data_IF_209219966851
#
_entry.id   IF_209219966851
#
_cell.length_a   1.000
_cell.length_b   1.000
_cell.length_c   1.000
_cell.angle_alpha   90.00
_cell.angle_beta   90.00
_cell.angle_gamma   90.00
#
_symmetry.space_group_name_H-M   'P 1'
#
loop_
_entity.id
_entity.type
_entity.pdbx_description
1 polymer ?
#
# COMPACT_ATOMS: atom_id res chain seq x y z
N UNK A 1 28.28 -46.95 28.46
CA UNK A 1 28.58 -46.66 27.22
C UNK A 1 27.99 -45.73 26.54
N UNK A 2 28.38 -44.11 27.62
CA UNK A 2 29.56 -43.47 26.89
C UNK A 2 29.29 -42.91 25.09
N UNK A 3 28.74 -41.52 25.82
CA UNK A 3 29.51 -40.27 25.10
C UNK A 3 29.32 -40.25 23.29
N UNK A 4 28.76 -39.22 22.84
CA UNK A 4 28.98 -38.27 21.79
C UNK A 4 28.98 -37.88 20.32
N UNK A 5 28.38 -37.10 20.09
CA UNK A 5 29.03 -35.76 19.03
C UNK A 5 30.33 -36.48 18.58
N UNK A 6 30.69 -37.00 17.36
CA UNK A 6 32.32 -36.62 16.89
C UNK A 6 32.68 -37.56 15.55
N UNK A 7 31.73 -36.92 14.35
CA UNK A 7 31.70 -37.29 13.08
C UNK A 7 31.29 -36.19 12.16
N UNK A 8 31.96 -34.62 12.23
CA UNK A 8 33.13 -34.46 11.46
C UNK A 8 32.70 -35.41 10.06
N UNK A 9 32.36 -34.26 9.20
CA UNK A 9 32.94 -33.78 8.35
C UNK A 9 31.68 -32.99 7.22
N UNK A 10 31.72 -31.50 7.34
CA UNK A 10 32.11 -30.69 6.27
C UNK A 10 31.59 -29.46 6.19
N UNK A 11 31.61 -28.59 6.44
CA UNK A 11 32.98 -27.44 6.86
C UNK A 11 31.88 -25.93 7.24
N UNK A 12 31.87 -25.28 7.98
CA UNK A 12 32.15 -23.75 8.52
C UNK A 12 30.54 -23.28 8.67
N UNK A 13 29.98 -23.77 9.81
CA UNK A 13 29.10 -23.00 11.01
C UNK A 13 30.16 -22.30 11.75
N UNK A 14 30.75 -21.00 11.73
CA UNK A 14 31.14 -20.37 12.23
C UNK A 14 30.71 -19.56 13.86
N UNK A 15 30.16 -20.45 14.55
CA UNK A 15 30.01 -19.77 16.17
C UNK A 15 29.58 -18.64 16.00
N UNK A 16 28.48 -18.18 16.18
CA UNK A 16 27.89 -16.82 16.71
C UNK A 16 27.31 -17.53 18.53
N UNK A 17 28.61 -17.01 18.90
CA UNK A 17 28.32 -17.54 20.90
C UNK A 17 26.99 -16.35 21.66
N UNK A 18 26.05 -17.03 21.92
CA UNK A 18 24.87 -15.84 22.38
C UNK A 18 25.57 -15.77 23.92
N UNK A 19 25.88 -14.63 24.14
CA UNK A 19 25.81 -13.81 25.50
C UNK A 19 25.02 -12.47 25.42
N UNK A 20 23.81 -11.84 25.91
CA UNK A 20 23.04 -10.85 25.65
C UNK A 20 21.51 -10.82 25.71
N UNK A 21 20.74 -10.86 27.07
CA UNK A 21 19.70 -10.97 27.26
C UNK A 21 18.94 -9.87 26.83
N UNK A 22 17.71 -9.84 25.80
CA UNK A 22 17.05 -8.27 25.50
C UNK A 22 15.58 -9.07 25.83
N UNK A 23 15.23 -9.26 27.27
CA UNK A 23 14.10 -8.59 27.45
C UNK A 23 13.86 -7.63 27.84
N UNK A 24 13.29 -6.46 26.61
CA UNK A 24 12.52 -5.69 26.54
C UNK A 24 11.71 -5.27 25.28
N UNK A 25 10.34 -5.29 25.27
CA UNK A 25 9.41 -4.77 23.99
C UNK A 25 9.50 -4.99 22.44
N UNK A 26 7.99 -5.29 23.09
CA UNK A 26 7.02 -5.55 21.43
C UNK A 26 8.07 -4.32 20.79
N UNK A 27 8.72 -5.11 19.24
CA UNK A 27 8.12 -3.99 18.50
C UNK A 27 7.29 -4.69 16.93
N UNK A 28 5.98 -4.12 17.53
CA UNK A 28 5.44 -4.34 16.31
C UNK A 28 5.89 -4.05 15.22
N UNK A 29 6.36 -5.05 14.17
CA UNK A 29 6.68 -4.67 12.94
C UNK A 29 5.67 -4.53 12.44
N UNK A 30 4.78 -3.20 12.42
CA UNK A 30 4.19 -2.58 10.93
C UNK A 30 4.75 -3.15 9.51
N UNK A 31 4.79 -3.60 9.25
CA UNK A 31 5.64 -4.63 7.31
C UNK A 31 4.78 -3.05 6.93
N UNK A 32 5.39 -2.01 6.71
CA UNK A 32 5.74 -1.09 5.83
C UNK A 32 5.37 -1.71 4.50
N UNK A 33 4.62 -2.05 4.11
CA UNK A 33 4.55 -2.78 2.48
C UNK A 33 5.32 -1.52 1.58
N UNK A 34 6.40 -2.23 0.92
CA UNK A 34 7.17 -0.99 0.03
C UNK A 34 6.34 -1.37 -1.17
N UNK A 35 5.31 -0.84 -1.50
CA UNK A 35 4.34 -0.68 -2.60
C UNK A 35 5.46 0.40 -3.79
N UNK A 36 6.14 -1.17 -4.28
CA UNK A 36 6.15 -0.85 -6.00
C UNK A 36 5.52 -0.45 -6.58
N UNK A 37 5.13 1.11 -7.06
CA UNK A 37 4.02 1.41 -7.29
C UNK A 37 4.39 1.68 -9.04
N UNK A 38 4.73 0.32 -9.51
CA UNK A 38 5.66 0.13 -11.02
C UNK A 38 4.58 1.98 -11.55
N UNK A 39 5.46 2.79 -12.17
CA UNK A 39 5.63 4.26 -12.51
C UNK A 39 3.97 4.48 -12.33
N UNK A 40 3.43 3.85 -13.32
CA UNK A 40 1.95 4.36 -14.13
C UNK A 40 0.87 3.70 -13.53
N UNK A 41 1.07 2.46 -13.03
CA UNK A 41 -0.35 1.94 -12.90
C UNK A 41 -0.73 2.78 -11.87
N UNK A 42 -0.65 3.40 -10.69
CA UNK A 42 -1.28 4.44 -9.80
C UNK A 42 -2.52 5.45 -10.82
N UNK A 43 -2.34 5.38 -12.18
CA UNK A 43 -3.59 6.41 -12.71
C UNK A 43 -4.30 5.32 -13.46
N UNK A 44 -4.27 4.09 -13.47
CA UNK A 44 -5.27 2.95 -13.62
C UNK A 44 -6.60 3.62 -12.76
N UNK A 45 -6.18 3.98 -11.97
CA UNK A 45 -7.84 4.14 -11.19
C UNK A 45 -7.91 5.73 -11.10
N UNK A 46 -7.12 6.73 -11.54
CA UNK A 46 -8.11 7.85 -12.23
C UNK A 46 -8.40 8.09 -13.97
N UNK A 47 -8.10 6.83 -14.83
CA UNK A 47 -8.20 6.75 -16.17
C UNK A 47 -9.78 6.23 -15.93
N UNK A 48 -9.41 4.55 -15.46
CA UNK A 48 -10.28 3.61 -15.18
C UNK A 48 -11.87 4.46 -14.27
N UNK A 49 -11.85 5.40 -13.70
CA UNK A 49 -12.62 6.21 -12.86
C UNK A 49 -13.27 7.63 -13.30
N UNK A 50 -12.49 8.22 -13.81
CA UNK A 50 -12.12 9.55 -14.94
C UNK A 50 -13.95 9.84 -15.01
N UNK A 51 -14.96 9.15 -15.51
CA UNK A 51 -16.36 10.05 -15.14
C UNK A 51 -16.96 10.10 -13.65
N UNK A 52 -16.17 9.59 -12.91
CA UNK A 52 -16.93 9.26 -11.89
C UNK A 52 -16.62 10.42 -10.47
N UNK A 53 -15.14 11.01 -10.94
CA UNK A 53 -14.03 11.50 -10.19
C UNK A 53 -14.09 13.33 -10.90
N UNK A 54 -14.57 13.43 -11.68
CA UNK A 54 -14.57 14.76 -12.49
C UNK A 54 -15.31 15.42 -11.24
N UNK A 55 -15.17 17.02 -11.10
CA UNK A 55 -15.59 18.20 -10.41
C UNK A 55 -16.92 18.14 -10.77
N UNK A 56 -17.56 18.67 -12.05
CA UNK A 56 -18.23 18.46 -12.62
C UNK A 56 -19.70 17.21 -12.35
N UNK A 57 -20.88 17.81 -11.91
CA UNK A 57 -22.05 17.06 -11.25
C UNK A 57 -21.79 16.26 -9.83
N UNK A 58 -22.85 15.58 -9.88
CA UNK A 58 -23.02 14.82 -8.75
C UNK A 58 -22.34 13.50 -8.52
N UNK A 59 -21.99 13.10 -7.22
CA UNK A 59 -21.49 11.98 -6.53
C UNK A 59 -22.33 10.36 -7.44
N UNK A 60 -22.00 9.70 -8.20
CA UNK A 60 -22.08 9.02 -9.11
C UNK A 60 -21.50 7.55 -8.51
N UNK A 61 -22.43 6.39 -8.79
CA UNK A 61 -21.88 5.04 -8.33
C UNK A 61 -20.85 4.80 -9.02
N UNK A 62 -19.67 3.91 -9.12
CA UNK A 62 -18.54 3.71 -10.22
C UNK A 62 -19.26 2.45 -10.66
N UNK A 63 -19.04 2.30 -12.19
CA UNK A 63 -18.94 1.34 -12.54
C UNK A 63 -17.96 -0.38 -12.05
N UNK A 64 -18.09 -1.08 -12.82
CA UNK A 64 -17.36 -2.14 -12.21
C UNK A 64 -15.83 -2.34 -12.63
N UNK A 65 -15.68 -1.57 -14.20
CA UNK A 65 -14.11 -1.60 -14.38
C UNK A 65 -13.48 -0.53 -13.63
N UNK A 66 -14.13 1.07 -12.60
CA UNK A 66 -13.56 1.74 -12.29
C UNK A 66 -12.85 0.67 -10.46
N UNK A 67 -14.08 -0.29 -10.42
CA UNK A 67 -13.85 -0.52 -9.02
C UNK A 67 -12.87 -1.69 -9.02
N UNK A 68 -12.83 -2.38 -10.69
CA UNK A 68 -11.40 -3.19 -10.74
C UNK A 68 -9.78 -2.49 -10.40
N UNK A 69 -10.43 -1.29 -11.38
CA UNK A 69 -9.18 -0.39 -11.18
C UNK A 69 -8.18 -0.20 -9.38
N UNK A 70 -9.33 0.29 -8.54
CA UNK A 70 -9.41 0.68 -7.31
C UNK A 70 -9.13 -0.69 -6.41
N UNK A 71 -9.21 -1.91 -6.43
CA UNK A 71 -9.06 -2.97 -6.06
C UNK A 71 -7.91 -3.80 -6.89
N UNK A 72 -7.57 -3.62 -7.14
CA UNK A 72 -6.10 -3.98 -8.02
C UNK A 72 -4.76 -3.16 -7.61
N UNK A 73 -4.73 -1.80 -8.04
CA UNK A 73 -3.64 -0.60 -7.83
C UNK A 73 -4.03 0.08 -6.76
N UNK A 74 -5.35 -0.07 -5.84
CA UNK A 74 -5.25 0.71 -4.83
C UNK A 74 -4.63 1.94 -4.39
N UNK A 75 -5.50 2.73 -3.18
CA UNK A 75 -5.46 4.17 -3.47
C UNK A 75 -3.71 4.82 -2.92
N UNK A 76 -3.19 3.44 -2.01
CA UNK A 76 -1.71 4.44 -1.77
C UNK A 76 -0.85 4.47 -3.09
N UNK A 77 -1.12 3.62 -4.12
CA UNK A 77 -1.12 3.95 -5.60
C UNK A 77 -0.79 5.14 -6.19
N UNK A 78 -2.38 5.32 -6.40
CA UNK A 78 -2.94 6.51 -6.98
C UNK A 78 -2.31 7.71 -6.21
N UNK A 79 -2.69 7.86 -4.71
CA UNK A 79 -2.48 9.30 -4.13
C UNK A 79 -1.05 9.54 -4.31
N UNK A 80 0.13 8.96 -4.81
CA UNK A 80 1.15 9.34 -4.92
C UNK A 80 1.42 10.05 -6.19
N UNK A 81 0.68 9.49 -7.08
CA UNK A 81 0.59 10.31 -8.19
C UNK A 81 -0.77 11.80 -8.43
N UNK A 82 -0.93 11.97 -7.49
CA UNK A 82 -2.42 13.29 -7.15
C UNK A 82 -1.00 14.30 -7.07
N UNK A 83 -0.77 14.98 -8.45
CA UNK A 83 -0.62 16.53 -8.34
C UNK A 83 -1.30 17.44 -8.58
N UNK A 84 -0.98 18.56 -8.13
CA UNK A 84 -2.02 19.64 -7.85
C UNK A 84 -2.52 19.81 -9.24
N UNK A 85 -2.04 19.80 -10.68
CA UNK A 85 -2.92 19.73 -11.45
C UNK A 85 -4.11 18.74 -11.94
N UNK A 86 -3.36 17.27 -11.71
CA UNK A 86 -4.81 16.65 -10.92
C UNK A 86 -5.68 17.07 -10.04
N UNK A 87 -5.21 17.48 -8.83
CA UNK A 87 -6.53 18.45 -8.15
C UNK A 87 -7.42 19.23 -9.04
N UNK A 88 -6.85 19.85 -10.16
CA UNK A 88 -7.26 21.15 -10.70
C UNK A 88 -8.43 20.22 -11.61
N UNK A 89 -8.46 19.17 -12.39
CA UNK A 89 -9.29 18.78 -12.96
C UNK A 89 -10.50 17.75 -12.00
N UNK A 90 -9.75 16.61 -10.68
CA UNK A 90 -10.44 16.18 -10.67
C UNK A 90 -11.09 16.54 -8.88
N UNK A 91 -12.05 15.74 -8.54
CA UNK A 91 -12.87 15.98 -6.80
C UNK A 91 -12.31 14.33 -6.31
N UNK A 92 -11.27 15.26 -5.32
CA UNK A 92 -10.39 14.16 -4.55
C UNK A 92 -11.66 13.91 -3.30
N UNK A 93 -13.03 14.74 -3.31
CA UNK A 93 -14.03 14.17 -2.36
C UNK A 93 -14.86 12.93 -2.94
N UNK A 94 -14.72 12.85 -4.44
CA UNK A 94 -15.55 11.87 -5.41
C UNK A 94 -14.65 10.69 -5.74
N UNK A 95 -12.95 11.09 -5.45
CA UNK A 95 -12.00 10.22 -5.39
C UNK A 95 -12.49 8.98 -4.18
N UNK A 96 -12.42 9.74 -2.93
CA UNK A 96 -12.60 9.24 -2.13
C UNK A 96 -13.51 8.44 -1.86
N UNK A 97 -14.85 8.82 -2.15
CA UNK A 97 -16.18 8.17 -2.39
C UNK A 97 -16.17 7.12 -3.04
N UNK A 98 -15.65 7.26 -4.66
CA UNK A 98 -15.34 6.19 -4.90
C UNK A 98 -14.40 4.61 -4.93
N UNK A 99 -13.45 5.31 -3.39
CA UNK A 99 -12.28 4.49 -3.07
C UNK A 99 -13.38 3.71 -1.97
N UNK A 100 -14.00 4.36 -1.04
CA UNK A 100 -15.22 3.91 -0.40
C UNK A 100 -16.02 2.69 -0.66
N UNK A 101 -16.52 3.21 -1.76
CA UNK A 101 -17.52 2.51 -2.58
C UNK A 101 -17.05 1.44 -3.39
N UNK A 102 -16.06 1.19 -3.74
CA UNK A 102 -14.99 0.37 -4.26
C UNK A 102 -14.44 -0.82 -2.87
N UNK A 103 -14.88 -0.42 -1.94
CA UNK A 103 -14.20 -1.14 -0.73
C UNK A 103 -12.75 -0.67 0.04
N UNK A 104 -12.26 -0.10 -0.67
CA UNK A 104 -10.32 0.46 -0.51
C UNK A 104 -10.79 1.81 -0.19
N UNK A 105 -10.97 2.42 1.11
CA UNK A 105 -10.94 3.49 1.22
C UNK A 105 -9.55 4.10 1.73
N UNK A 106 -9.08 5.35 1.59
CA UNK A 106 -8.17 6.12 1.22
C UNK A 106 -7.63 5.75 3.01
N UNK A 107 -6.97 5.71 3.80
CA UNK A 107 -7.06 5.52 4.93
C UNK A 107 -6.20 6.81 6.01
N UNK A 108 -6.93 6.89 6.66
CA UNK A 108 -6.82 8.40 7.39
C UNK A 108 -5.29 8.50 7.82
N UNK A 109 -4.90 10.09 7.29
CA UNK A 109 -3.31 10.71 7.37
C UNK A 109 -2.68 10.29 5.78
N UNK A 110 -3.12 9.46 5.47
CA UNK A 110 -2.66 8.82 3.86
C UNK A 110 -2.75 10.45 2.96
N UNK A 111 -1.69 11.16 2.31
CA UNK A 111 -1.32 12.45 1.56
C UNK A 111 -1.80 11.59 -0.10
N UNK A 112 -2.91 12.75 -0.14
CA UNK A 112 -4.12 11.85 -1.60
C UNK A 112 -4.60 13.18 -2.37
N UNK A 113 -3.25 14.35 -2.67
CA UNK A 113 -3.89 15.78 -3.08
C UNK A 113 -3.57 16.32 -1.24
N UNK A 114 -4.08 17.64 -2.16
CA UNK A 114 -4.17 19.22 -0.96
C UNK A 114 -5.56 19.33 0.08
N UNK A 115 -6.98 18.71 -0.69
CA UNK A 115 -7.91 17.95 -0.50
C UNK A 115 -8.57 16.80 -0.23
N UNK A 116 -8.23 16.11 1.34
CA UNK A 116 -8.65 15.44 1.82
C UNK A 116 -9.16 15.57 3.43
#
# INVERSE_FOLDING_TARGET
MATSAAHFLSLKLAIVAAAGIILVGGKNQALAQQDDCGNLSGLGVLVGCQDFIVKEGPKVSPNALCCNAVKEIGMPCTCKLVTKQIEELLSMEKLAFVAQFCGRPIAPGTKCGSKI
#
